data_IF_428912837013
#
_entry.id   IF_428912837013
#
_cell.length_a   1.000
_cell.length_b   1.000
_cell.length_c   1.000
_cell.angle_alpha   90.00
_cell.angle_beta   90.00
_cell.angle_gamma   90.00
#
_symmetry.space_group_name_H-M   'P 1'
#
loop_
_entity.id
_entity.type
_entity.pdbx_description
1 polymer ?
#
# COMPACT_ATOMS: atom_id res chain seq x y z
N UNK A 1 20.75 25.75 9.08
CA UNK A 1 21.63 25.65 7.91
C UNK A 1 20.85 24.69 7.89
N UNK A 2 21.15 23.08 7.76
CA UNK A 2 20.79 21.81 6.83
C UNK A 2 19.39 21.53 6.65
N UNK A 3 18.59 22.48 7.65
CA UNK A 3 17.09 22.41 7.26
C UNK A 3 16.58 23.46 6.57
N UNK A 4 17.48 24.18 6.29
CA UNK A 4 16.86 25.30 5.38
C UNK A 4 17.08 24.94 4.04
N UNK A 5 18.57 24.22 3.97
CA UNK A 5 19.03 23.48 2.83
C UNK A 5 17.77 22.80 2.31
N UNK A 6 17.93 22.03 2.91
CA UNK A 6 16.55 20.72 2.23
C UNK A 6 15.04 21.31 2.64
N UNK A 7 14.73 22.84 2.86
CA UNK A 7 13.67 23.75 2.48
C UNK A 7 13.70 23.93 1.41
N UNK A 8 14.55 24.72 0.55
CA UNK A 8 14.98 25.03 -0.54
C UNK A 8 14.98 24.38 -1.45
N UNK A 9 15.58 23.34 -1.04
CA UNK A 9 15.53 21.68 -2.36
C UNK A 9 14.10 21.04 -2.54
N UNK A 10 13.53 21.39 -1.22
CA UNK A 10 12.13 21.07 -1.17
C UNK A 10 10.96 22.13 -2.21
N UNK A 11 11.43 23.23 -2.40
CA UNK A 11 10.84 24.56 -3.31
C UNK A 11 10.79 24.10 -4.68
N UNK A 12 12.41 23.55 -5.03
CA UNK A 12 12.90 22.79 -6.32
C UNK A 12 12.11 22.17 -6.62
N UNK A 13 11.96 20.70 -6.15
CA UNK A 13 11.31 19.74 -6.23
C UNK A 13 9.74 20.54 -6.47
N UNK A 14 9.14 20.82 -5.85
CA UNK A 14 7.85 21.45 -5.90
C UNK A 14 7.59 22.05 -6.99
N UNK A 15 8.51 23.19 -7.47
CA UNK A 15 7.99 23.95 -8.52
C UNK A 15 8.09 23.17 -10.03
N UNK A 16 8.99 22.04 -10.30
CA UNK A 16 9.55 21.34 -11.01
C UNK A 16 7.90 20.19 -10.96
N UNK A 17 6.80 20.14 -10.50
CA UNK A 17 5.98 19.70 -10.21
C UNK A 17 6.71 17.98 -10.57
N UNK A 18 7.90 17.67 -8.84
CA UNK A 18 8.09 16.71 -8.72
C UNK A 18 8.11 15.80 -7.47
N UNK A 19 7.28 17.06 -6.25
CA UNK A 19 6.81 16.43 -5.10
C UNK A 19 6.13 15.19 -5.21
N UNK A 20 6.28 14.22 -4.36
CA UNK A 20 5.16 13.26 -4.60
C UNK A 20 4.61 13.62 -3.35
N UNK A 21 2.92 13.36 -3.48
CA UNK A 21 2.04 13.09 -2.17
C UNK A 21 1.72 11.68 -2.08
N UNK A 22 1.83 11.13 -1.07
CA UNK A 22 1.61 9.82 -0.77
C UNK A 22 -0.25 10.02 -0.91
N UNK A 23 -0.95 9.22 -1.22
CA UNK A 23 -2.63 9.26 -1.75
C UNK A 23 -3.08 8.20 -0.87
N UNK A 24 -3.98 8.03 0.36
CA UNK A 24 -4.42 7.25 1.08
C UNK A 24 -5.22 6.45 0.54
N UNK A 25 -5.74 5.09 0.13
CA UNK A 25 -7.04 4.24 -0.23
C UNK A 25 -7.05 2.97 0.16
N UNK A 26 -8.23 2.86 0.30
CA UNK A 26 -8.61 1.39 1.32
C UNK A 26 -8.66 0.32 -0.40
N UNK A 27 -8.35 -1.31 -0.30
CA UNK A 27 -8.42 -1.52 -1.22
C UNK A 27 -9.89 -2.33 -0.68
N UNK A 28 -10.69 -2.57 -1.86
CA UNK A 28 -12.18 -3.13 -1.68
C UNK A 28 -12.49 -4.77 -2.61
N UNK A 29 -12.76 -5.55 -2.04
CA UNK A 29 -12.68 -6.68 -2.50
C UNK A 29 -13.38 -6.82 -3.42
N UNK A 30 -13.43 -7.09 -5.02
CA UNK A 30 -14.42 -6.84 -6.49
C UNK A 30 -14.03 -8.28 -7.01
N UNK A 31 -15.19 -8.88 -7.45
CA UNK A 31 -15.06 -9.76 -8.64
C UNK A 31 -14.12 -9.07 -9.87
N UNK A 32 -14.46 -7.77 -10.16
CA UNK A 32 -14.37 -7.24 -11.41
C UNK A 32 -12.74 -6.48 -11.37
N UNK A 33 -12.17 -6.68 -11.10
CA UNK A 33 -11.04 -6.44 -10.92
C UNK A 33 -10.48 -5.48 -9.84
N UNK A 34 -9.64 -5.13 -9.51
CA UNK A 34 -8.68 -4.28 -8.15
C UNK A 34 -10.39 -2.88 -8.03
N UNK A 35 -10.32 -2.72 -6.69
CA UNK A 35 -11.45 -1.38 -6.41
C UNK A 35 -10.46 -0.81 -5.18
N UNK A 36 -10.37 0.09 -5.40
CA UNK A 36 -10.25 1.37 -4.03
C UNK A 36 -11.22 2.32 -3.43
N UNK A 37 -11.08 2.47 -2.37
CA UNK A 37 -11.99 4.14 -1.90
C UNK A 37 -10.31 4.73 -2.07
N UNK A 38 -10.65 5.82 -2.65
CA UNK A 38 -9.33 7.22 -2.02
C UNK A 38 -10.60 7.85 -0.95
N UNK A 39 -9.40 8.64 -0.19
CA UNK A 39 -9.64 9.39 0.67
C UNK A 39 -11.35 10.48 0.60
N UNK A 40 -11.77 10.51 -0.25
CA UNK A 40 -12.82 11.39 -0.71
C UNK A 40 -14.05 10.51 -0.86
N UNK A 41 -13.67 9.21 -0.25
CA UNK A 41 -14.84 8.42 -0.62
C UNK A 41 -15.04 7.57 -1.85
N UNK A 42 -14.69 8.33 -2.83
CA UNK A 42 -15.02 7.44 -3.98
C UNK A 42 -14.39 6.02 -4.56
N UNK A 43 -15.31 5.17 -4.95
CA UNK A 43 -14.88 3.95 -5.57
C UNK A 43 -14.21 4.66 -7.10
N UNK A 44 -12.58 3.83 -7.16
CA UNK A 44 -12.15 3.82 -8.07
C UNK A 44 -11.84 2.49 -8.99
N UNK A 45 -12.00 2.28 -10.14
CA UNK A 45 -10.49 1.09 -10.61
C UNK A 45 -8.89 1.34 -10.50
N UNK A 46 -8.15 0.59 -9.84
CA UNK A 46 -6.99 0.52 -9.71
C UNK A 46 -6.52 0.40 -10.90
N UNK A 47 -5.40 0.64 -11.77
CA UNK A 47 -4.69 0.04 -12.72
C UNK A 47 -3.38 0.33 -12.31
N UNK A 48 -2.61 0.68 -11.49
CA UNK A 48 -1.90 1.02 -10.51
C UNK A 48 -1.29 0.23 -9.78
N UNK A 49 -1.58 -0.84 -9.29
CA UNK A 49 -1.38 -1.86 -8.37
C UNK A 49 -0.59 -2.91 -8.82
N UNK A 50 0.43 -3.50 -8.60
CA UNK A 50 1.05 -5.00 -8.51
C UNK A 50 0.17 -5.95 -8.25
N UNK A 51 -1.12 -6.24 -7.81
CA UNK A 51 -1.33 -7.25 -7.63
C UNK A 51 -2.74 -7.97 -8.96
N UNK A 52 -1.97 -8.54 -9.82
CA UNK A 52 -2.01 -8.67 -10.99
C UNK A 52 -2.88 -9.95 -11.10
N UNK A 53 -2.64 -10.58 -10.24
CA UNK A 53 -3.86 -12.11 -10.24
C UNK A 53 -4.74 -11.92 -9.18
N UNK A 54 -5.29 -10.25 -8.76
CA UNK A 54 -6.50 -10.43 -7.52
C UNK A 54 -5.72 -11.50 -6.37
N UNK A 55 -5.07 -11.66 -5.68
CA UNK A 55 -4.44 -12.70 -4.44
C UNK A 55 -4.18 -11.61 -3.18
N UNK A 56 -3.94 -10.50 -3.48
CA UNK A 56 -3.42 -9.74 -2.21
C UNK A 56 -4.98 -9.53 -1.30
N UNK A 57 -6.07 -9.87 -1.47
CA UNK A 57 -7.34 -9.75 -0.89
C UNK A 57 -8.07 -11.18 -0.77
N UNK A 58 -7.53 -12.40 -1.91
CA UNK A 58 -8.14 -13.28 -1.75
C UNK A 58 -8.19 -14.11 -0.22
N UNK A 59 -9.63 -14.73 -0.43
CA UNK A 59 -9.93 -15.21 1.02
C UNK A 59 -8.81 -16.45 1.23
N UNK A 60 -8.48 -17.32 0.37
CA UNK A 60 -7.70 -18.75 0.83
C UNK A 60 -6.70 -18.24 1.31
N UNK A 61 -5.86 -16.95 0.37
CA UNK A 61 -4.62 -16.83 1.29
C UNK A 61 -4.39 -15.84 2.12
N UNK A 62 -5.69 -15.47 2.61
CA UNK A 62 -5.70 -14.63 4.07
C UNK A 62 -6.19 -15.69 4.91
N UNK A 63 -6.60 -16.94 4.57
CA UNK A 63 -7.05 -18.02 5.31
C UNK A 63 -5.55 -18.47 5.54
N UNK A 64 -4.68 -19.15 4.97
CA UNK A 64 -3.26 -20.04 4.59
C UNK A 64 -2.47 -18.80 5.94
N UNK A 65 -2.82 -17.56 5.59
CA UNK A 65 -1.86 -16.69 6.72
C UNK A 65 -2.25 -16.70 7.80
N UNK A 66 -3.46 -16.41 8.79
CA UNK A 66 -3.82 -16.57 9.44
C UNK A 66 -3.46 -18.50 10.23
N UNK A 67 -3.60 -19.34 9.38
CA UNK A 67 -3.35 -20.38 9.96
C UNK A 67 -1.99 -20.60 10.36
N UNK A 68 -0.89 -20.14 9.67
CA UNK A 68 0.31 -20.16 9.76
C UNK A 68 0.57 -19.22 10.88
N UNK A 69 0.54 -18.13 11.23
CA UNK A 69 0.60 -17.18 12.18
C UNK A 69 0.01 -18.03 13.82
N UNK A 70 -1.11 -18.74 13.43
CA UNK A 70 -1.35 -19.68 14.49
C UNK A 70 -0.41 -20.63 14.77
N UNK A 71 0.13 -21.66 13.56
CA UNK A 71 1.12 -22.85 13.50
C UNK A 71 2.50 -22.39 13.68
N UNK A 72 3.06 -20.74 13.56
CA UNK A 72 4.10 -20.35 13.93
C UNK A 72 4.55 -18.97 14.40
N UNK A 73 3.35 -18.40 14.86
CA UNK A 73 3.43 -17.11 15.28
C UNK A 73 4.32 -16.07 14.33
N UNK A 74 3.95 -15.19 14.77
CA UNK A 74 4.11 -13.70 13.85
C UNK A 74 5.40 -13.26 13.12
N UNK A 75 6.18 -13.96 14.02
CA UNK A 75 7.89 -13.33 13.98
C UNK A 75 8.94 -14.94 14.01
N UNK A 76 10.30 -14.98 12.75
CA UNK A 76 10.96 -16.19 13.20
C UNK A 76 11.65 -15.75 14.48
N UNK A 77 10.86 -17.19 15.63
CA UNK A 77 11.96 -17.38 16.73
C UNK A 77 13.47 -17.83 16.24
N UNK A 78 14.09 -17.63 16.09
CA UNK A 78 15.67 -18.29 16.36
C UNK A 78 15.14 -19.77 17.13
N UNK A 79 15.71 -20.64 16.46
CA UNK A 79 15.43 -21.63 17.02
C UNK A 79 17.49 -21.79 17.59
N UNK A 80 17.17 -21.32 19.03
CA UNK A 80 18.01 -22.08 19.66
C UNK A 80 18.64 -23.49 20.07
#
# INVERSE_FOLDING_TARGET
>A
MLKDILRERLEVIESNGLLRKLKQSTVQSSIAGRKIQNDAGNELTSFSCNDYMGLSTHDVVKQAAIDAINLYGIGHAPLD
#
